data_IF_183393868599
#
_entry.id   IF_183393868599
#
_cell.length_a   1.000
_cell.length_b   1.000
_cell.length_c   1.000
_cell.angle_alpha   90.00
_cell.angle_beta   90.00
_cell.angle_gamma   90.00
#
_symmetry.space_group_name_H-M   'P 1'
#
loop_
_entity.id
_entity.type
_entity.pdbx_description
1 polymer ?
#
# COMPACT_ATOMS: atom_id res chain seq x y z
N UNK A 1 -0.05 12.95 14.53
CA UNK A 1 1.10 12.28 13.73
C UNK A 1 1.00 11.78 12.90
N UNK A 2 1.99 11.32 11.68
CA UNK A 2 1.94 10.96 10.52
C UNK A 2 2.96 9.63 10.81
N UNK A 3 2.14 7.96 10.37
CA UNK A 3 3.30 7.03 10.04
C UNK A 3 3.00 6.24 8.43
N UNK A 4 3.61 6.04 7.80
CA UNK A 4 3.53 4.90 6.74
C UNK A 4 4.77 3.86 6.84
N UNK A 5 3.46 2.64 6.79
CA UNK A 5 4.12 1.66 6.94
C UNK A 5 4.30 0.65 5.69
N UNK A 6 5.07 0.68 4.71
CA UNK A 6 5.44 -0.43 3.62
C UNK A 6 5.41 -1.58 3.81
N UNK A 7 4.48 -2.51 3.23
CA UNK A 7 4.11 -4.32 3.90
C UNK A 7 4.67 -4.70 2.42
N UNK A 8 5.85 -5.13 1.63
CA UNK A 8 6.56 -5.89 0.81
C UNK A 8 6.29 -6.91 0.54
N UNK A 9 6.52 -7.84 -0.58
CA UNK A 9 7.05 -9.23 -0.43
C UNK A 9 6.21 -10.05 -1.71
N UNK A 10 6.60 -11.20 -1.83
CA UNK A 10 6.11 -11.90 -2.97
C UNK A 10 4.43 -12.05 -2.96
N UNK A 11 4.00 -12.43 -4.51
CA UNK A 11 2.51 -12.86 -4.89
C UNK A 11 2.23 -14.08 -3.74
N UNK A 12 0.92 -13.97 -3.51
CA UNK A 12 0.72 -15.30 -2.33
C UNK A 12 1.28 -15.02 -1.16
N UNK A 13 1.93 -14.22 -0.64
CA UNK A 13 2.88 -14.29 0.87
C UNK A 13 2.02 -13.80 1.72
N UNK A 14 0.82 -13.94 1.69
CA UNK A 14 -0.23 -13.27 3.06
C UNK A 14 0.39 -12.11 3.73
N UNK A 15 0.35 -11.15 2.13
CA UNK A 15 0.40 -9.78 2.66
C UNK A 15 -0.78 -8.82 3.13
N UNK A 16 -1.81 -8.89 2.18
CA UNK A 16 -3.31 -8.91 2.63
C UNK A 16 -3.64 -9.18 3.75
N UNK A 17 -3.47 -10.56 3.95
CA UNK A 17 -3.76 -11.31 5.57
C UNK A 17 -3.52 -10.31 6.47
N UNK A 18 -1.87 -10.21 6.67
CA UNK A 18 -0.98 -9.35 7.39
C UNK A 18 -1.79 -8.12 7.87
N UNK A 19 -1.75 -7.09 6.65
CA UNK A 19 -2.21 -6.03 6.41
C UNK A 19 -3.79 -5.91 6.88
N UNK A 20 -4.46 -6.51 7.16
CA UNK A 20 -5.83 -7.80 7.55
C UNK A 20 -5.96 -7.11 9.26
N UNK A 21 -4.66 -7.93 9.48
CA UNK A 21 -4.56 -8.16 11.03
C UNK A 21 -4.53 -7.25 11.33
N UNK A 22 -3.22 -5.77 11.20
CA UNK A 22 -2.81 -4.77 11.93
C UNK A 22 -3.73 -3.41 11.25
N UNK A 23 -4.75 -3.71 10.20
CA UNK A 23 -5.92 -2.61 10.69
C UNK A 23 -7.04 -3.07 11.77
N UNK A 24 -7.04 -4.11 12.26
CA UNK A 24 -8.04 -4.26 13.26
C UNK A 24 -7.33 -3.91 14.74
N UNK A 25 -6.10 -3.56 14.63
CA UNK A 25 -5.02 -3.24 15.54
C UNK A 25 -4.59 -1.73 15.78
N UNK A 26 -4.65 -1.66 14.74
CA UNK A 26 -4.02 0.22 14.32
C UNK A 26 -5.01 0.93 14.83
N UNK A 27 -5.01 1.79 15.26
CA UNK A 27 -6.04 3.38 15.01
C UNK A 27 -5.78 4.08 14.27
N UNK A 28 -6.90 4.46 12.95
CA UNK A 28 -7.01 5.75 12.44
C UNK A 28 -6.48 4.99 11.25
N UNK A 29 -5.82 3.83 10.89
CA UNK A 29 -5.23 3.11 9.58
C UNK A 29 -5.83 3.13 9.02
N UNK A 30 -5.74 3.43 7.54
CA UNK A 30 -5.70 3.36 6.02
C UNK A 30 -4.66 2.30 5.16
N UNK A 31 -5.28 1.96 4.19
CA UNK A 31 -4.62 0.96 3.42
C UNK A 31 -4.87 1.35 1.90
N UNK A 32 -3.45 1.51 1.08
CA UNK A 32 -3.52 1.58 -0.33
C UNK A 32 -2.80 0.45 -0.63
N UNK A 33 -3.56 -0.77 -1.94
CA UNK A 33 -2.86 -1.66 -2.29
C UNK A 33 -2.67 -1.16 -3.49
N UNK A 34 -1.34 -1.76 -3.96
CA UNK A 34 -0.80 -1.80 -5.05
C UNK A 34 -1.40 -2.69 -6.23
N UNK A 35 -2.16 -3.69 -5.58
CA UNK A 35 -2.78 -4.46 -6.97
C UNK A 35 -4.27 -3.26 -7.51
N UNK A 36 -4.71 -2.25 -6.65
CA UNK A 36 -5.98 -1.59 -7.20
C UNK A 36 -5.28 -0.25 -8.25
N UNK A 37 -4.07 -0.78 -8.78
CA UNK A 37 -3.46 0.41 -9.47
C UNK A 37 -2.64 -0.54 -10.90
N UNK A 38 -3.54 -2.06 -10.80
CA UNK A 38 -2.99 -2.41 -12.26
C UNK A 38 -3.96 -1.36 -13.54
N UNK A 39 -3.06 -1.38 -14.63
CA UNK A 39 -3.39 -0.90 -15.80
C UNK A 39 -4.84 -1.93 -16.36
N UNK A 40 -5.76 -1.57 -17.28
CA UNK A 40 -6.74 -2.03 -18.04
C UNK A 40 -5.48 -3.93 -18.57
N UNK A 41 -6.25 -4.69 -19.05
CA UNK A 41 -5.60 -5.48 -19.40
C UNK A 41 -5.28 -5.40 -20.87
N UNK A 42 -5.92 -4.64 -21.97
CA UNK A 42 -5.22 -4.18 -22.70
C UNK A 42 -4.40 -3.37 -23.05
N UNK A 43 -4.07 -2.96 -22.02
CA UNK A 43 -2.43 -1.77 -21.69
C UNK A 43 -0.94 -2.73 -21.31
N UNK A 44 -1.55 -3.92 -20.89
CA UNK A 44 -0.74 -4.90 -20.57
C UNK A 44 0.57 -5.29 -21.31
N UNK A 45 1.90 -5.40 -21.41
CA UNK A 45 2.63 -5.73 -22.78
C UNK A 45 2.48 -7.33 -22.54
N UNK A 46 2.67 -7.23 -24.05
CA UNK A 46 2.73 -9.13 -24.25
C UNK A 46 4.28 -9.24 -24.41
N UNK A 47 4.74 -9.94 -23.77
CA UNK A 47 6.26 -10.74 -23.61
C UNK A 47 6.25 -11.47 -24.91
N UNK A 48 8.02 -11.53 -25.35
CA UNK A 48 8.07 -12.70 -26.64
C UNK A 48 7.62 -14.14 -25.94
N UNK A 49 7.41 -14.46 -25.35
CA UNK A 49 6.87 -15.62 -24.98
C UNK A 49 5.36 -15.54 -24.77
N UNK A 50 4.39 -14.97 -25.77
CA UNK A 50 2.96 -14.38 -25.83
C UNK A 50 2.10 -14.02 -24.17
N UNK A 51 3.05 -14.39 -23.81
CA UNK A 51 2.17 -14.22 -22.17
C UNK A 51 2.38 -12.36 -21.58
N UNK A 52 0.74 -11.80 -20.76
CA UNK A 52 0.66 -10.79 -20.58
C UNK A 52 1.81 -10.31 -19.74
N UNK A 53 2.56 -9.77 -19.65
CA UNK A 53 3.76 -9.06 -18.41
C UNK A 53 2.59 -8.30 -17.13
N UNK A 54 2.22 -9.05 -16.21
CA UNK A 54 1.92 -8.79 -15.13
C UNK A 54 3.02 -7.93 -13.84
N UNK A 55 3.69 -9.04 -13.74
CA UNK A 55 4.39 -8.92 -12.57
C UNK A 55 5.68 -8.06 -12.66
N UNK A 56 5.56 -6.74 -13.61
CA UNK A 56 6.49 -5.55 -13.68
C UNK A 56 5.88 -4.58 -13.67
N UNK A 57 6.72 -3.31 -13.34
CA UNK A 57 6.07 -2.15 -13.06
C UNK A 57 5.43 -1.15 -13.96
N UNK A 58 5.77 -1.44 -14.96
CA UNK A 58 4.96 -0.71 -16.07
C UNK A 58 3.83 -1.08 -16.84
N UNK A 59 3.15 -2.78 -15.74
CA UNK A 59 1.84 -3.00 -15.45
C UNK A 59 0.81 -2.55 -14.54
N UNK A 60 1.59 -1.53 -14.04
CA UNK A 60 1.00 -0.33 -13.02
C UNK A 60 1.01 0.91 -13.12
N UNK A 61 -0.07 1.43 -12.84
CA UNK A 61 0.14 3.53 -12.73
C UNK A 61 0.59 3.85 -11.40
N UNK A 62 1.91 3.61 -11.55
CA UNK A 62 2.79 3.92 -9.86
C UNK A 62 2.55 5.64 -9.50
N UNK A 63 2.22 6.66 -10.79
CA UNK A 63 2.00 7.77 -10.42
C UNK A 63 0.73 7.78 -9.96
N UNK A 64 -0.55 7.20 -10.33
CA UNK A 64 -2.13 7.59 -9.64
C UNK A 64 -1.52 6.92 -8.35
N UNK A 65 -0.58 5.87 -7.82
CA UNK A 65 -0.84 5.25 -6.81
C UNK A 65 0.48 6.45 -5.85
N UNK A 66 1.19 6.88 -6.13
CA UNK A 66 2.35 7.98 -5.48
C UNK A 66 1.19 8.91 -5.16
N UNK A 67 -0.13 9.62 -6.39
CA UNK A 67 -0.44 10.68 -5.97
C UNK A 67 -1.68 10.40 -4.80
N UNK A 68 -2.25 8.92 -4.74
CA UNK A 68 -2.79 8.09 -3.36
C UNK A 68 -2.16 8.94 -2.13
N UNK A 69 -0.83 8.01 -2.50
CA UNK A 69 -0.15 8.21 -1.19
C UNK A 69 0.12 9.69 -0.80
N UNK A 70 0.55 10.57 -1.96
CA UNK A 70 0.68 12.35 -1.74
C UNK A 70 -0.83 12.97 -0.83
N UNK A 71 -1.89 12.47 -1.40
CA UNK A 71 -3.07 12.82 -0.83
C UNK A 71 -3.50 12.23 0.71
N UNK A 72 -3.09 11.09 1.26
CA UNK A 72 -3.40 10.88 2.28
C UNK A 72 -2.18 11.67 3.15
N UNK A 73 -1.03 12.09 2.88
CA UNK A 73 -0.22 12.59 3.62
C UNK A 73 -0.53 14.12 3.73
N UNK A 74 -1.33 14.85 2.48
CA UNK A 74 -1.65 15.99 2.84
C UNK A 74 -2.77 16.18 3.83
N UNK A 75 -3.63 15.18 4.00
CA UNK A 75 -4.65 15.12 4.67
C UNK A 75 -5.72 13.56 5.06
N UNK A 76 -4.90 13.05 6.38
CA UNK A 76 -5.16 11.35 6.55
C UNK A 76 -7.16 11.64 6.81
N UNK A 77 -7.72 12.52 7.43
CA UNK A 77 -8.72 12.35 7.37
C UNK A 77 -9.90 12.71 6.55
N UNK A 78 -9.25 13.44 5.68
CA UNK A 78 -10.24 13.63 4.46
C UNK A 78 -10.39 12.48 3.46
N UNK A 79 -9.06 11.96 3.28
CA UNK A 79 -8.46 10.75 2.51
C UNK A 79 -9.36 9.68 3.39
N UNK A 80 -9.34 9.23 4.77
CA UNK A 80 -10.01 8.47 5.42
C UNK A 80 -11.32 8.24 5.13
N UNK A 81 -12.20 9.52 5.25
CA UNK A 81 -13.58 10.32 5.24
C UNK A 81 -14.18 9.70 3.37
N UNK A 82 -13.32 9.72 2.71
CA UNK A 82 -13.69 9.65 1.32
C UNK A 82 -13.44 8.08 0.59
N UNK A 83 -12.68 7.47 1.91
CA UNK A 83 -12.78 5.69 1.52
C UNK A 83 -12.90 5.37 2.02
N UNK A 84 -14.18 5.74 3.00
CA UNK A 84 -15.19 4.80 3.79
C UNK A 84 -15.00 4.33 5.31
N UNK A 85 -13.30 4.77 5.52
CA UNK A 85 -12.73 4.21 6.53
C UNK A 85 -13.25 5.20 7.86
N UNK A 86 -13.73 4.39 9.00
CA UNK A 86 -14.51 4.95 10.58
C UNK A 86 -12.98 5.49 11.08
N UNK A 87 -12.88 6.32 11.50
CA UNK A 87 -11.82 7.17 12.23
C UNK A 87 -12.54 7.01 13.63
N UNK A 88 -11.56 6.98 14.68
CA UNK A 88 -12.14 7.02 16.24
C UNK A 88 -13.16 8.79 16.29
N UNK A 89 -13.40 8.56 17.29
CA UNK A 89 -14.53 9.87 17.24
C UNK A 89 -13.89 11.08 18.08
N UNK A 90 -13.60 12.66 17.38
CA UNK A 90 -13.10 13.76 17.59
C UNK A 90 -12.78 13.61 19.38
N UNK A 91 -14.02 13.06 19.93
CA UNK A 91 -13.97 13.11 21.48
C UNK A 91 -12.78 12.70 22.65
N UNK A 92 -12.35 11.57 22.06
CA UNK A 92 -11.41 11.15 22.79
C UNK A 92 -10.09 11.96 22.90
N UNK A 93 -9.76 12.59 22.12
CA UNK A 93 -8.69 13.11 22.08
C UNK A 93 -8.36 14.90 22.20
N UNK A 94 -7.71 15.01 23.27
CA UNK A 94 -7.60 16.52 23.88
C UNK A 94 -6.72 17.57 22.73
N UNK A 95 -6.29 16.87 21.96
CA UNK A 95 -5.48 17.95 20.77
C UNK A 95 -5.67 17.33 19.39
N UNK A 96 -6.35 17.65 17.89
CA UNK A 96 -6.10 16.62 16.87
C UNK A 96 -4.80 16.87 16.47
N UNK A 97 -3.57 17.48 16.97
CA UNK A 97 -2.14 17.09 16.66
C UNK A 97 -1.70 16.25 17.02
N UNK A 98 -2.18 15.74 17.94
CA UNK A 98 -1.60 14.46 19.08
C UNK A 98 -2.30 13.20 18.30
N UNK A 99 -3.28 13.01 17.49
CA UNK A 99 -3.47 12.26 16.80
C UNK A 99 -3.18 11.29 16.10
N UNK A 100 -2.84 10.18 16.26
CA UNK A 100 -1.60 9.26 15.24
C UNK A 100 -2.75 8.82 14.10
N UNK A 101 -2.36 8.98 12.95
CA UNK A 101 -2.76 8.16 11.39
C UNK A 101 -1.76 7.66 11.11
N UNK A 102 -2.20 6.21 10.66
CA UNK A 102 -1.18 5.66 10.00
C UNK A 102 -2.05 5.26 8.43
N UNK A 103 -1.15 4.88 7.60
CA UNK A 103 -1.09 4.67 6.41
C UNK A 103 -0.10 3.03 6.25
N UNK A 104 -0.97 2.09 5.63
CA UNK A 104 -0.32 0.78 5.34
C UNK A 104 -0.42 1.31 3.40
N UNK A 105 0.83 0.56 3.05
CA UNK A 105 1.10 0.80 1.46
C UNK A 105 1.60 -0.61 1.51
N UNK A 106 0.45 -1.49 0.55
CA UNK A 106 0.85 -3.10 0.46
C UNK A 106 1.24 -3.33 -1.06
N UNK A 107 2.00 -4.29 -1.46
CA UNK A 107 2.22 -4.66 -2.75
C UNK A 107 3.71 -5.29 -3.01
N UNK A 108 3.72 -5.85 -4.20
CA UNK A 108 4.57 -7.11 -4.21
C UNK A 108 5.80 -6.43 -5.28
N UNK A 109 6.09 -5.17 -5.65
CA UNK A 109 7.02 -4.25 -6.71
C UNK A 109 7.05 -2.76 -5.69
N UNK A 110 6.38 -2.81 -4.39
CA UNK A 110 6.81 -1.49 -3.66
C UNK A 110 8.15 -1.21 -3.93
N UNK A 111 9.03 -1.91 -2.83
CA UNK A 111 10.45 -1.73 -2.62
C UNK A 111 11.30 -1.36 -4.67
N UNK A 112 10.76 -1.09 -5.22
CA UNK A 112 11.35 -1.53 -6.58
C UNK A 112 10.88 -0.01 -7.46
N UNK A 113 10.34 0.83 -6.85
CA UNK A 113 10.41 2.33 -7.49
C UNK A 113 10.24 3.25 -6.52
N UNK A 114 11.52 4.17 -6.55
CA UNK A 114 11.65 5.11 -5.71
C UNK A 114 11.12 6.06 -4.87
N UNK A 115 9.97 6.59 -5.65
CA UNK A 115 9.12 7.54 -4.72
C UNK A 115 8.24 7.06 -4.16
N UNK A 116 7.89 5.86 -3.81
CA UNK A 116 7.15 5.58 -2.71
C UNK A 116 8.20 5.05 -1.57
N UNK A 117 9.43 5.05 -1.79
CA UNK A 117 10.30 4.42 -1.07
C UNK A 117 10.51 5.75 0.05
N UNK A 118 10.50 7.30 -0.59
CA UNK A 118 11.15 8.29 -0.53
C UNK A 118 9.76 8.44 0.53
N UNK A 119 8.94 8.56 0.84
CA UNK A 119 7.57 8.74 1.60
C UNK A 119 7.47 7.67 2.66
N UNK A 120 7.85 6.33 2.78
CA UNK A 120 7.51 5.39 3.81
C UNK A 120 8.32 5.78 5.16
N UNK A 121 7.96 5.48 6.41
CA UNK A 121 8.84 5.74 7.57
C UNK A 121 9.22 4.66 8.06
N UNK A 122 8.50 3.29 7.42
CA UNK A 122 8.87 2.34 8.34
C UNK A 122 8.72 1.18 7.32
N UNK A 123 9.47 -0.06 7.01
CA UNK A 123 9.30 -0.63 5.92
C UNK A 123 9.91 -2.30 6.25
N UNK A 124 8.56 -3.32 6.31
CA UNK A 124 8.41 -4.45 6.47
C UNK A 124 8.47 -5.55 5.23
N UNK A 125 9.41 -6.33 4.93
CA UNK A 125 9.17 -7.32 4.01
C UNK A 125 8.89 -8.61 4.25
N UNK A 126 7.84 -9.08 3.64
CA UNK A 126 7.57 -10.53 3.97
C UNK A 126 8.15 -11.74 2.85
N UNK A 127 9.39 -12.53 3.64
CA UNK A 127 10.01 -13.34 2.24
C UNK A 127 9.32 -14.30 2.70
N UNK A 128 9.02 -14.86 1.41
CA UNK A 128 8.86 -16.77 1.84
C UNK A 128 10.26 -17.42 1.27
N UNK A 129 10.74 -18.55 2.15
CA UNK A 129 11.62 -19.45 0.78
C UNK A 129 11.43 -19.98 -0.28
N UNK A 130 11.91 -19.84 -1.83
CA UNK A 130 11.58 -20.82 -2.71
C UNK A 130 11.94 -22.00 -2.33
N UNK A 131 11.07 -23.03 -2.56
CA UNK A 131 11.16 -24.52 -2.89
C UNK A 131 12.25 -24.28 -3.68
N UNK A 132 13.00 -25.00 -3.77
CA UNK A 132 13.87 -25.48 -5.18
C UNK A 132 13.18 -26.44 -5.57
N UNK A 133 13.00 -26.59 -6.55
CA UNK A 133 11.99 -27.59 -7.79
C UNK A 133 13.65 -28.39 -8.09
N UNK A 134 13.57 -29.75 -7.04
CA UNK A 134 14.03 -30.59 -7.51
C UNK A 134 13.68 -31.58 -8.40
#
# INVERSE_FOLDING_TARGET
MKYIIGIGGVTNGGKTTLTNKLMKTLPNCCVVHQDDFFKKPDQIEVGHDGFKQWDVITALDMEAMTNTVKGWIENPVKFARSHGVSLAPASEVVDPDERIHILIVEGFLLYNYAPLLDVSTNAITLRYPTRSAS
#
